data_IF_718314599050
#
_entry.id   IF_718314599050
#
_cell.length_a   1.000
_cell.length_b   1.000
_cell.length_c   1.000
_cell.angle_alpha   90.00
_cell.angle_beta   90.00
_cell.angle_gamma   90.00
#
_symmetry.space_group_name_H-M   'P 1'
#
loop_
_entity.id
_entity.type
_entity.pdbx_description
1 polymer ?
#
# COMPACT_ATOMS: atom_id res chain seq x y z
N UNK A 1 27.32 11.17 -4.24
CA UNK A 1 27.57 10.88 -5.73
C UNK A 1 25.70 9.92 -5.68
N UNK A 2 24.58 10.19 -5.81
CA UNK A 2 23.25 9.25 -5.91
C UNK A 2 23.95 8.23 -6.80
N UNK A 3 23.66 6.98 -6.46
CA UNK A 3 23.55 5.69 -7.24
C UNK A 3 22.71 5.45 -8.10
N UNK A 4 22.72 5.91 -8.98
CA UNK A 4 21.05 5.73 -9.75
C UNK A 4 20.85 4.47 -10.53
N UNK A 5 19.75 4.46 -10.04
CA UNK A 5 19.00 3.24 -10.04
C UNK A 5 19.18 2.76 -11.67
N UNK A 6 20.10 1.60 -11.63
CA UNK A 6 19.97 0.88 -13.20
C UNK A 6 18.81 1.23 -14.19
N UNK A 7 18.99 1.49 -15.30
CA UNK A 7 17.65 1.90 -16.28
C UNK A 7 17.11 0.27 -16.08
N UNK A 8 17.40 -0.33 -16.18
CA UNK A 8 16.47 -1.89 -16.10
C UNK A 8 15.58 -2.05 -14.52
N UNK A 9 16.12 -2.09 -13.63
CA UNK A 9 15.76 -1.70 -12.67
C UNK A 9 14.66 -1.09 -12.30
N UNK A 10 14.72 0.53 -12.91
CA UNK A 10 13.65 1.48 -12.92
C UNK A 10 12.71 1.39 -13.99
N UNK A 11 12.98 0.60 -15.27
CA UNK A 11 11.78 0.26 -16.14
C UNK A 11 11.02 -1.08 -14.99
N UNK A 12 11.63 -1.52 -15.06
CA UNK A 12 10.91 -2.57 -14.02
C UNK A 12 9.52 -2.64 -12.87
N UNK A 13 10.73 -1.34 -12.17
CA UNK A 13 9.78 -0.39 -10.97
C UNK A 13 8.97 0.37 -11.30
N UNK A 14 8.96 0.97 -12.44
CA UNK A 14 7.53 1.72 -13.83
C UNK A 14 6.45 0.96 -14.23
N UNK A 15 6.87 -0.34 -14.30
CA UNK A 15 5.55 -1.21 -15.02
C UNK A 15 5.04 -1.76 -13.78
N UNK A 16 5.98 -2.15 -12.55
CA UNK A 16 5.22 -2.64 -11.55
C UNK A 16 3.93 -1.74 -11.00
N UNK A 17 4.75 -0.32 -10.84
CA UNK A 17 4.01 1.01 -10.16
C UNK A 17 2.40 1.23 -10.98
N UNK A 18 2.52 0.96 -12.13
CA UNK A 18 1.97 1.13 -13.30
C UNK A 18 0.51 0.14 -13.10
N UNK A 19 0.78 -0.88 -12.63
CA UNK A 19 0.05 -1.89 -12.72
C UNK A 19 -0.89 -2.20 -11.24
N UNK A 20 0.06 -1.40 -10.30
CA UNK A 20 -0.44 -0.97 -9.04
C UNK A 20 -1.42 -0.08 -9.09
N UNK A 21 -0.92 0.90 -9.32
CA UNK A 21 -1.66 2.22 -9.52
C UNK A 21 -2.87 1.98 -10.59
N UNK A 22 -3.27 1.32 -11.45
CA UNK A 22 -3.67 0.93 -12.25
C UNK A 22 -5.19 0.30 -11.23
N UNK A 23 -4.74 -0.96 -10.86
CA UNK A 23 -5.06 -2.27 -9.63
C UNK A 23 -6.20 -0.46 -8.15
N UNK A 24 -5.53 0.24 -8.00
CA UNK A 24 -5.57 0.86 -6.91
C UNK A 24 -7.14 1.49 -7.62
N UNK A 25 -6.31 2.77 -8.53
CA UNK A 25 -7.69 3.41 -9.30
C UNK A 25 -8.82 2.76 -9.92
N UNK A 26 -8.80 1.21 -10.06
CA UNK A 26 -10.21 0.53 -10.69
C UNK A 26 -10.61 0.11 -8.80
N UNK A 27 -10.22 -0.44 -7.88
CA UNK A 27 -10.74 -1.31 -7.27
C UNK A 27 -10.95 -0.45 -5.67
N UNK A 28 -9.75 0.78 -6.06
CA UNK A 28 -10.14 1.40 -4.31
C UNK A 28 -8.55 1.75 -3.85
N UNK A 29 -7.89 0.26 -3.59
CA UNK A 29 -6.76 -0.36 -2.75
C UNK A 29 -6.19 -1.11 -3.56
N UNK A 30 -4.67 -1.43 -3.43
CA UNK A 30 -4.08 -2.36 -4.59
C UNK A 30 -2.58 -1.62 -4.89
N UNK A 31 -2.23 -0.93 -4.78
CA UNK A 31 -1.01 0.01 -5.28
C UNK A 31 -0.13 -0.86 -4.70
N UNK A 32 0.30 -0.58 -3.21
CA UNK A 32 1.24 -1.57 -1.94
C UNK A 32 0.79 -2.93 -2.27
N UNK A 33 -0.83 -3.72 -2.43
CA UNK A 33 -0.37 -4.78 -1.83
C UNK A 33 0.38 -5.54 -3.13
N UNK A 34 0.12 -4.90 -4.59
CA UNK A 34 0.54 -5.47 -5.62
C UNK A 34 2.22 -5.22 -5.54
N UNK A 35 2.30 -4.22 -5.33
CA UNK A 35 3.41 -3.22 -5.79
C UNK A 35 4.85 -3.92 -4.75
N UNK A 36 4.39 -3.78 -3.38
CA UNK A 36 5.54 -3.69 -2.28
C UNK A 36 6.31 -5.05 -2.50
N UNK A 37 5.62 -6.15 -2.46
CA UNK A 37 6.17 -7.73 -2.37
C UNK A 37 7.40 -7.37 -4.18
N UNK A 38 6.79 -7.04 -4.81
CA UNK A 38 7.50 -7.13 -6.21
C UNK A 38 8.96 -6.12 -6.41
N UNK A 39 8.39 -5.44 -6.11
CA UNK A 39 9.26 -3.70 -5.38
C UNK A 39 10.52 -4.24 -4.82
N UNK A 40 10.37 -4.64 -3.13
CA UNK A 40 11.14 -4.98 -2.52
C UNK A 40 12.24 -6.35 -2.79
N UNK A 41 11.60 -7.27 -3.90
CA UNK A 41 12.13 -8.39 -4.73
C UNK A 41 13.21 -7.59 -5.87
N UNK A 42 12.87 -6.63 -6.19
CA UNK A 42 13.58 -5.89 -7.51
C UNK A 42 14.62 -5.18 -6.61
N UNK A 43 13.98 -4.22 -5.39
CA UNK A 43 15.38 -3.01 -4.75
C UNK A 43 14.39 -2.89 -3.47
N UNK A 44 14.51 -4.00 -2.64
CA UNK A 44 14.33 -3.39 -0.81
C UNK A 44 14.46 -1.58 -0.87
N UNK A 45 15.10 -0.63 -1.35
CA UNK A 45 15.11 0.34 -1.45
C UNK A 45 13.67 1.07 -1.37
N UNK A 46 13.45 0.57 -2.74
CA UNK A 46 11.65 1.03 -3.18
C UNK A 46 10.51 1.02 -2.31
N UNK A 47 10.66 0.29 -0.98
CA UNK A 47 9.64 -0.47 0.47
C UNK A 47 10.19 0.14 1.54
N UNK A 48 9.19 0.94 2.49
CA UNK A 48 8.10 0.95 2.35
C UNK A 48 8.12 2.62 1.68
N UNK A 49 8.75 3.52 1.84
CA UNK A 49 8.69 5.12 1.61
C UNK A 49 8.65 5.41 0.22
N UNK A 50 9.42 4.91 -1.36
CA UNK A 50 8.68 5.42 -1.84
C UNK A 50 7.06 4.93 -2.48
N UNK A 51 6.91 3.84 -2.04
CA UNK A 51 5.37 3.56 -2.47
C UNK A 51 4.36 4.14 -1.58
N UNK A 52 4.99 4.46 -0.45
CA UNK A 52 4.02 5.00 0.07
C UNK A 52 4.12 6.67 -0.31
N UNK A 53 4.91 7.25 -0.87
CA UNK A 53 4.33 8.58 -1.50
C UNK A 53 4.06 8.30 -2.53
N UNK A 54 4.32 7.40 -2.89
CA UNK A 54 3.05 6.46 -4.66
C UNK A 54 1.61 6.55 -4.11
N UNK A 55 1.32 5.84 -3.06
CA UNK A 55 0.07 6.09 -2.77
C UNK A 55 -0.59 7.11 -2.36
N UNK A 56 -0.04 8.46 -1.49
CA UNK A 56 -0.29 9.42 -1.16
C UNK A 56 -0.99 10.01 -2.67
N UNK A 57 -0.17 9.74 -3.44
CA UNK A 57 -0.17 10.67 -4.51
C UNK A 57 -1.39 10.39 -5.53
N UNK A 58 -1.75 8.75 -5.97
CA UNK A 58 -2.54 8.33 -6.42
C UNK A 58 -4.15 8.49 -5.24
N UNK A 59 -3.96 8.21 -4.51
CA UNK A 59 -5.10 8.56 -3.39
C UNK A 59 -5.67 9.83 -3.38
N UNK A 60 -5.22 11.45 -3.59
CA UNK A 60 -4.61 12.39 -4.20
C UNK A 60 -5.94 12.91 -4.91
N UNK A 61 -5.39 12.06 -6.35
CA UNK A 61 -5.48 11.94 -7.50
C UNK A 61 -7.69 11.34 -7.73
N UNK A 62 -7.57 10.53 -7.16
CA UNK A 62 -8.94 8.94 -6.90
C UNK A 62 -9.72 10.10 -5.81
N UNK A 63 -9.37 11.11 -4.79
CA UNK A 63 -10.30 11.90 -3.72
C UNK A 63 -10.53 13.00 -4.45
N UNK A 64 -9.66 13.69 -5.18
CA UNK A 64 -10.30 15.01 -6.14
C UNK A 64 -11.34 14.47 -7.22
N UNK A 65 -11.09 13.13 -7.69
CA UNK A 65 -12.10 12.75 -8.70
C UNK A 65 -13.51 12.07 -8.08
N UNK A 66 -13.42 12.03 -6.60
CA UNK A 66 -14.52 11.35 -6.12
C UNK A 66 -14.78 12.29 -4.83
N UNK A 67 -14.59 13.40 -5.03
CA UNK A 67 -14.88 14.62 -3.89
C UNK A 67 -16.53 14.67 -2.84
N UNK A 68 -17.49 14.10 -4.44
CA UNK A 68 -18.63 14.90 -3.95
C UNK A 68 -18.98 13.59 -3.34
N UNK A 69 -18.66 12.18 -2.86
CA UNK A 69 -18.96 11.10 -2.34
C UNK A 69 -17.99 10.97 -1.02
N UNK A 70 -17.45 11.99 -0.76
CA UNK A 70 -16.54 11.69 0.77
C UNK A 70 -17.49 12.32 1.86
N UNK A 71 -17.53 10.83 2.45
CA UNK A 71 -18.40 10.80 4.00
C UNK A 71 -16.99 10.80 5.53
N UNK A 72 -16.83 11.49 5.59
CA UNK A 72 -16.16 11.75 6.70
C UNK A 72 -15.90 11.25 8.24
N UNK A 73 -17.49 10.34 8.69
CA UNK A 73 -17.44 9.78 9.60
C UNK A 73 -16.82 8.70 10.29
N UNK A 74 -15.85 9.13 11.59
CA UNK A 74 -15.44 7.96 12.21
C UNK A 74 -13.61 8.21 11.85
N UNK A 75 -13.11 8.51 10.89
CA UNK A 75 -11.97 8.06 10.32
C UNK A 75 -10.98 8.66 10.84
N UNK A 76 -10.97 9.58 11.98
CA UNK A 76 -10.41 9.89 12.59
C UNK A 76 -9.85 9.00 13.90
N UNK A 77 -10.92 8.09 14.15
CA UNK A 77 -10.69 6.94 15.52
C UNK A 77 -9.24 6.16 14.48
N UNK A 78 -9.60 6.29 13.35
CA UNK A 78 -8.26 4.91 12.58
C UNK A 78 -7.37 5.86 12.51
N UNK A 79 -7.24 7.07 11.91
CA UNK A 79 -5.96 7.98 11.84
C UNK A 79 -5.29 8.21 13.52
N UNK A 80 -6.39 8.01 14.86
CA UNK A 80 -5.22 7.63 15.88
C UNK A 80 -4.48 6.84 16.03
N UNK A 81 -5.68 5.57 16.10
CA UNK A 81 -4.85 4.46 15.40
C UNK A 81 -3.41 4.35 15.24
N UNK A 82 -3.44 4.98 14.10
CA UNK A 82 -2.41 4.60 12.87
C UNK A 82 -1.08 5.38 13.76
N UNK A 83 -0.94 6.28 14.29
CA UNK A 83 -0.15 6.28 15.14
C UNK A 83 1.04 5.76 15.63
N UNK A 84 0.07 4.67 16.93
CA UNK A 84 1.00 3.76 17.83
C UNK A 84 1.27 2.51 16.37
N UNK A 85 0.75 2.25 15.79
CA UNK A 85 0.58 1.41 14.79
C UNK A 85 2.14 1.45 13.78
N UNK A 86 2.27 2.90 13.45
CA UNK A 86 3.48 3.42 12.56
C UNK A 86 4.23 3.38 13.51
N UNK A 87 4.77 3.47 14.61
CA UNK A 87 5.68 3.72 15.20
C UNK A 87 6.16 1.95 16.02
N UNK A 88 5.25 1.30 16.05
CA UNK A 88 5.35 -0.09 15.89
C UNK A 88 5.88 0.07 14.73
N UNK A 89 5.38 -0.25 13.88
CA UNK A 89 6.48 -0.43 12.27
C UNK A 89 7.24 0.13 11.89
N UNK A 90 7.01 1.27 12.15
CA UNK A 90 9.17 1.89 12.02
C UNK A 90 10.04 1.01 12.95
N UNK A 91 9.78 0.96 14.21
CA UNK A 91 10.62 -0.09 14.99
C UNK A 91 11.21 -1.15 14.24
N UNK A 92 9.95 -1.97 13.36
CA UNK A 92 10.89 -3.78 12.97
C UNK A 92 11.53 -3.02 12.06
N UNK A 93 11.81 -1.89 11.20
CA UNK A 93 12.27 -1.45 9.98
C UNK A 93 13.57 -0.79 10.84
N UNK A 94 13.77 -0.59 11.55
CA UNK A 94 15.00 -0.19 11.97
C UNK A 94 16.17 -1.11 13.13
N UNK A 95 14.74 -2.35 13.55
CA UNK A 95 15.83 -3.49 14.11
C UNK A 95 15.53 -4.49 13.42
N UNK A 96 14.76 -5.00 12.12
CA UNK A 96 15.09 -6.14 11.84
C UNK A 96 15.91 -6.61 10.33
N UNK A 97 16.24 -7.66 10.38
CA UNK A 97 17.57 -7.31 8.97
C UNK A 97 16.58 -8.20 7.68
N UNK A 98 17.12 -7.61 6.52
CA UNK A 98 16.26 -7.35 5.15
C UNK A 98 15.29 -8.82 4.81
N UNK A 99 15.66 -9.99 5.44
CA UNK A 99 15.64 -11.31 5.05
C UNK A 99 14.00 -11.33 6.06
N UNK A 100 13.96 -10.57 7.60
CA UNK A 100 13.13 -10.20 8.34
C UNK A 100 11.66 -9.98 7.67
N UNK A 101 12.30 -8.96 7.13
CA UNK A 101 11.30 -7.42 6.84
C UNK A 101 10.92 -7.62 5.03
N UNK A 102 11.53 -8.95 4.26
CA UNK A 102 10.79 -9.53 3.27
C UNK A 102 9.69 -10.75 3.67
N UNK A 103 9.61 -11.71 4.71
CA UNK A 103 9.18 -12.35 5.16
C UNK A 103 7.78 -12.08 5.82
N UNK A 104 8.13 -10.30 6.41
CA UNK A 104 7.37 -9.48 7.17
C UNK A 104 6.11 -9.07 6.36
N UNK A 105 6.48 -8.70 5.19
CA UNK A 105 5.80 -8.01 3.73
C UNK A 105 5.34 -9.07 2.80
N UNK A 106 5.44 -10.33 3.04
CA UNK A 106 4.99 -11.62 2.70
C UNK A 106 3.88 -11.94 3.26
N UNK A 107 3.76 -11.84 4.77
CA UNK A 107 3.09 -12.20 5.74
C UNK A 107 1.76 -11.29 5.84
N UNK A 108 2.34 -9.89 5.51
CA UNK A 108 1.27 -8.61 5.52
C UNK A 108 -0.12 -8.90 4.00
N UNK A 109 1.27 -9.26 2.82
CA UNK A 109 0.21 -9.26 1.59
C UNK A 109 -0.73 -10.47 1.83
N UNK A 110 -0.23 -11.88 2.08
CA UNK A 110 -0.94 -12.88 2.75
C UNK A 110 -2.49 -12.64 3.13
N UNK A 111 -2.23 -12.02 4.18
CA UNK A 111 -2.94 -11.71 5.08
C UNK A 111 -4.11 -10.36 4.28
N UNK A 112 -3.34 -9.57 3.94
CA UNK A 112 -4.49 -9.10 2.49
C UNK A 112 -4.71 -9.49 1.38
N UNK A 113 -4.58 -10.34 1.37
CA UNK A 113 -5.04 -11.70 0.16
C UNK A 113 -6.41 -12.31 0.85
N UNK A 114 -6.11 -12.66 1.97
CA UNK A 114 -7.43 -13.69 3.17
C UNK A 114 -8.05 -12.14 3.00
N UNK A 115 -8.07 -11.27 3.77
CA UNK A 115 -9.01 -10.41 4.09
C UNK A 115 -9.62 -10.35 3.17
N UNK A 116 -9.18 -9.84 1.47
CA UNK A 116 -10.10 -9.60 0.72
C UNK A 116 -10.91 -10.74 0.12
N UNK A 117 -10.45 -11.86 0.14
CA UNK A 117 -11.11 -12.90 -0.55
C UNK A 117 -12.58 -13.35 0.77
N UNK A 118 -12.56 -13.05 1.85
CA UNK A 118 -13.38 -13.17 2.67
C UNK A 118 -14.21 -12.14 2.85
N UNK A 119 -15.48 -12.49 2.83
CA UNK A 119 -16.50 -10.99 3.19
C UNK A 119 -16.94 -10.61 5.03
N UNK A 120 -15.62 -10.66 5.64
CA UNK A 120 -15.72 -9.91 6.71
C UNK A 120 -16.43 -8.90 7.31
N UNK A 121 -17.60 -8.37 8.24
CA UNK A 121 -18.32 -7.68 8.25
C UNK A 121 -18.13 -7.73 9.68
N UNK A 122 -17.19 -6.46 10.11
CA UNK A 122 -16.89 -5.93 11.71
C UNK A 122 -17.84 -4.63 11.52
N UNK A 123 -18.72 -4.38 13.25
CA UNK A 123 -19.60 -3.47 13.32
C UNK A 123 -18.31 -2.52 13.27
N UNK A 124 -19.03 -1.36 12.71
CA UNK A 124 -18.13 0.51 12.72
C UNK A 124 -18.53 0.76 13.73
N UNK A 125 -17.48 1.19 14.80
CA UNK A 125 -17.65 1.50 15.88
C UNK A 125 -15.94 2.49 16.47
N UNK A 126 -16.10 2.86 17.63
CA UNK A 126 -14.61 3.59 17.59
C UNK A 126 -13.57 3.05 17.93
N UNK A 127 -13.77 1.92 18.66
CA UNK A 127 -12.58 0.66 18.95
C UNK A 127 -12.40 -0.15 17.86
N UNK A 128 -13.48 -0.11 16.85
CA UNK A 128 -12.98 -1.28 15.53
C UNK A 128 -12.11 -0.59 14.89
N UNK A 129 -12.50 1.14 14.46
CA UNK A 129 -11.56 1.98 13.86
C UNK A 129 -10.59 2.05 14.32
N UNK A 130 -9.97 2.10 15.01
CA UNK A 130 -8.90 2.70 16.21
C UNK A 130 -7.81 1.55 15.87
N UNK A 131 -8.53 0.16 16.11
CA UNK A 131 -7.76 -0.84 16.25
C UNK A 131 -7.37 -1.16 14.17
N UNK A 132 -7.90 -1.16 13.72
CA UNK A 132 -8.02 -1.19 12.17
C UNK A 132 -6.99 -0.07 12.17
N UNK A 133 -7.12 1.31 12.40
CA UNK A 133 -6.08 1.80 12.37
C UNK A 133 -4.20 1.76 12.86
N UNK A 134 -4.67 0.77 14.10
CA UNK A 134 -3.24 0.55 15.01
C UNK A 134 -2.86 -0.82 14.01
N UNK A 135 -3.76 -1.77 13.01
CA UNK A 135 -2.96 -2.61 12.36
C UNK A 135 -2.44 -2.14 11.02
N UNK A 136 -3.67 -1.10 10.34
CA UNK A 136 -3.02 -0.18 9.16
C UNK A 136 -1.91 0.23 9.25
N UNK A 137 -1.48 0.92 10.47
CA UNK A 137 -0.15 1.71 11.07
C UNK A 137 1.40 0.83 10.92
N UNK A 138 0.68 -0.47 11.28
CA UNK A 138 2.12 -1.55 11.35
C UNK A 138 2.30 -2.38 10.09
N UNK A 139 1.26 -2.47 9.39
CA UNK A 139 1.31 -2.64 7.96
C UNK A 139 1.89 -1.67 6.59
N UNK A 140 1.41 -0.47 7.03
CA UNK A 140 1.86 0.92 5.97
C UNK A 140 3.34 0.91 6.19
N UNK A 141 3.54 1.01 7.50
CA UNK A 141 5.04 1.22 7.85
C UNK A 141 6.06 0.20 7.73
N UNK A 142 5.56 -0.75 7.63
CA UNK A 142 6.39 -2.15 6.90
C UNK A 142 6.48 -2.58 5.75
N UNK A 143 5.51 -2.21 5.15
CA UNK A 143 4.75 -2.67 3.86
C UNK A 143 4.59 -1.65 2.77
N UNK A 144 3.82 -0.72 3.00
CA UNK A 144 3.07 0.28 2.50
C UNK A 144 1.77 -0.12 2.16
N UNK A 145 1.05 -1.22 3.25
CA UNK A 145 -0.26 -1.94 3.03
C UNK A 145 -1.13 -1.46 4.11
N UNK A 146 -1.55 -0.46 3.99
CA UNK A 146 -2.29 0.19 5.17
C UNK A 146 -3.95 0.47 4.71
N UNK A 147 -4.00 -0.27 3.53
CA UNK A 147 -5.95 -0.40 3.23
C UNK A 147 -6.33 -1.73 3.54
N UNK A 148 -6.27 -2.84 3.76
CA UNK A 148 -6.93 -4.03 4.09
C UNK A 148 -8.03 -4.00 5.22
N UNK A 149 -7.33 -3.58 6.70
CA UNK A 149 -8.03 -3.19 7.56
C UNK A 149 -9.18 -2.46 7.54
N UNK A 150 -8.88 -1.11 7.18
CA UNK A 150 -9.69 0.02 6.71
C UNK A 150 -10.97 -0.60 5.77
N UNK A 151 -10.37 -1.46 4.50
CA UNK A 151 -11.17 -2.19 3.49
C UNK A 151 -12.67 -2.63 4.40
N UNK A 152 -12.24 -3.60 4.82
CA UNK A 152 -13.40 -4.66 5.67
C UNK A 152 -14.47 -3.72 6.59
N UNK A 153 -13.93 -2.35 7.13
CA UNK A 153 -15.04 -1.52 7.60
C UNK A 153 -15.55 -0.81 6.99
N UNK A 154 -15.08 -0.71 5.47
CA UNK A 154 -15.87 0.65 4.72
C UNK A 154 -17.20 -0.48 3.54
N UNK A 155 -16.34 -1.79 3.81
CA UNK A 155 -17.30 -3.13 2.05
C UNK A 155 -18.79 -2.97 2.68
N UNK A 156 -19.57 -1.92 3.36
CA UNK A 156 -20.68 -1.65 3.18
C UNK A 156 -21.24 -0.22 2.40
N UNK A 157 -20.31 0.47 2.23
CA UNK A 157 -20.29 1.44 1.09
C UNK A 157 -20.72 1.08 -0.03
N UNK A 158 -21.35 2.24 -0.97
CA UNK A 158 -21.19 2.35 -2.12
C UNK A 158 -19.66 2.35 -2.86
N UNK A 159 -19.19 2.10 -4.07
CA UNK A 159 -18.04 2.12 -4.96
C UNK A 159 -17.36 3.31 -4.71
N UNK A 160 -18.25 4.02 -5.23
CA UNK A 160 -17.49 5.46 -5.08
C UNK A 160 -17.30 6.01 -3.46
N UNK A 161 -18.33 5.99 -2.68
CA UNK A 161 -18.50 6.03 -1.28
C UNK A 161 -16.91 5.73 -0.96
N UNK A 162 -16.89 4.15 -1.38
CA UNK A 162 -15.74 3.59 -0.61
C UNK A 162 -14.36 4.18 -0.85
N UNK A 163 -14.62 4.46 -2.46
CA UNK A 163 -13.08 4.75 -2.72
C UNK A 163 -13.02 6.14 -2.28
N UNK A 164 -13.91 7.09 -2.37
CA UNK A 164 -13.31 8.36 -1.76
C UNK A 164 -12.73 8.33 -0.13
N UNK A 165 -13.79 7.44 0.80
CA UNK A 165 -13.27 7.41 2.46
C UNK A 165 -11.80 6.93 2.50
N UNK A 166 -11.80 5.58 1.81
CA UNK A 166 -10.23 5.34 1.27
C UNK A 166 -9.03 6.24 1.17
N UNK A 167 -9.50 7.03 0.00
CA UNK A 167 -8.49 7.72 -0.72
C UNK A 167 -7.99 8.69 0.18
N UNK A 168 -9.33 9.72 0.82
CA UNK A 168 -8.83 10.67 2.61
C UNK A 168 -8.22 9.64 3.33
N UNK A 169 -9.03 8.35 3.91
CA UNK A 169 -7.45 7.60 4.76
C UNK A 169 -6.43 7.70 4.48
N UNK A 170 -6.13 7.46 2.74
CA UNK A 170 -4.63 7.56 2.59
C UNK A 170 -4.15 8.53 2.73
N UNK A 171 -4.90 9.35 1.93
CA UNK A 171 -3.39 10.96 2.25
C UNK A 171 -3.23 11.15 3.69
N UNK A 172 -3.65 11.22 4.73
CA UNK A 172 -3.66 11.97 5.87
C UNK A 172 -2.80 10.43 6.87
N UNK A 173 -2.78 8.93 6.39
CA UNK A 173 -2.36 7.99 6.64
C UNK A 173 -0.92 7.64 6.24
N UNK A 174 -1.22 7.92 4.97
CA UNK A 174 0.30 8.56 4.12
C UNK A 174 1.30 9.47 4.73
N UNK A 175 0.79 10.98 5.19
CA UNK A 175 1.48 11.84 5.78
C UNK A 175 1.95 11.49 7.09
N UNK A 176 1.13 10.94 7.90
CA UNK A 176 1.73 10.04 9.08
C UNK A 176 2.56 9.08 9.29
N UNK A 177 2.58 8.16 8.43
CA UNK A 177 3.60 7.28 7.75
C UNK A 177 5.34 7.99 7.97
N UNK A 178 4.86 8.70 6.62
CA UNK A 178 5.88 9.50 5.97
C UNK A 178 6.90 10.76 7.44
N UNK A 179 6.16 11.06 7.90
CA UNK A 179 6.66 11.66 9.53
C UNK A 179 7.20 10.95 10.28
N UNK A 180 6.72 9.57 10.39
CA UNK A 180 6.87 8.84 11.31
C UNK A 180 8.06 8.13 10.77
N UNK A 181 8.41 7.94 9.61
CA UNK A 181 9.76 7.74 9.03
C UNK A 181 10.97 8.70 8.63
N UNK A 182 10.40 9.93 8.79
CA UNK A 182 11.47 11.01 9.07
C UNK A 182 11.76 11.21 9.89
N UNK A 183 10.94 11.48 11.06
CA UNK A 183 11.47 11.53 12.68
C UNK A 183 12.76 10.31 13.02
N UNK A 184 12.38 9.33 12.83
CA UNK A 184 12.86 7.76 13.22
C UNK A 184 14.08 7.37 12.00
N UNK A 185 14.35 8.80 10.92
CA UNK A 185 15.91 9.00 10.16
C UNK A 185 15.36 7.58 8.84
N UNK A 186 14.19 7.16 9.09
CA UNK A 186 14.20 6.11 7.83
C UNK A 186 13.79 6.73 6.50
N UNK A 187 13.31 7.85 6.82
CA UNK A 187 13.07 8.26 5.23
C UNK A 187 14.76 9.29 4.87
N UNK A 188 15.10 9.36 3.88
CA UNK A 188 15.90 9.88 3.32
C UNK A 188 15.36 10.28 2.07
N UNK A 189 16.49 11.74 1.57
CA UNK A 189 16.19 12.46 0.17
C UNK A 189 16.35 11.08 -1.15
N UNK A 190 16.68 10.41 -1.19
CA UNK A 190 16.67 9.27 -2.18
C UNK A 190 15.44 8.91 -2.30
N UNK A 191 14.83 8.61 -0.95
CA UNK A 191 13.89 7.83 -1.47
C UNK A 191 12.40 8.47 -1.85
N UNK A 192 12.75 10.20 -1.76
CA UNK A 192 11.70 11.08 -2.18
C UNK A 192 12.15 11.17 -4.18
N UNK A 193 12.81 11.08 -4.49
CA UNK A 193 13.86 11.19 -5.88
C UNK A 193 13.57 9.83 -6.14
N UNK A 194 13.54 8.90 -5.72
CA UNK A 194 12.81 7.31 -6.25
C UNK A 194 11.40 7.69 -6.82
N UNK A 195 10.70 8.05 -5.19
CA UNK A 195 9.41 8.41 -5.66
C UNK A 195 8.79 9.19 -7.01
N UNK A 196 9.51 10.27 -7.13
CA UNK A 196 9.26 11.55 -8.28
C UNK A 196 9.30 10.58 -9.52
N UNK A 197 10.67 10.10 -9.86
CA UNK A 197 10.92 8.67 -11.09
C UNK A 197 9.80 8.11 -11.48
N UNK A 198 9.74 7.47 -10.27
CA UNK A 198 7.85 6.58 -10.51
C UNK A 198 6.44 7.47 -10.68
N UNK A 199 6.56 8.82 -10.09
CA UNK A 199 4.92 9.37 -10.42
C UNK A 199 4.69 9.15 -11.80
N UNK A 200 5.67 9.06 -12.65
CA UNK A 200 4.61 9.12 -14.26
C UNK A 200 4.37 8.04 -14.45
N UNK A 201 4.47 6.85 -13.60
CA UNK A 201 3.77 5.19 -14.10
C UNK A 201 2.55 5.58 -12.93
N UNK A 202 2.52 6.19 -12.06
CA UNK A 202 1.41 6.28 -11.01
C UNK A 202 0.20 6.97 -11.84
N UNK A 203 0.57 8.47 -12.50
CA UNK A 203 0.00 8.83 -13.68
C UNK A 203 -0.81 8.37 -14.03
N UNK A 204 0.09 7.74 -15.28
CA UNK A 204 -0.26 7.13 -16.42
C UNK A 204 -1.44 5.24 -16.02
N UNK A 205 -1.12 4.70 -15.19
CA UNK A 205 -1.84 3.95 -14.75
C UNK A 205 -3.26 4.79 -14.17
N UNK A 206 -3.34 5.72 -13.28
CA UNK A 206 -4.50 6.58 -13.12
C UNK A 206 -5.76 6.39 -14.13
N UNK A 207 -4.57 7.15 -15.38
CA UNK A 207 -5.66 8.10 -16.52
C UNK A 207 -6.11 6.84 -17.40
N UNK A 208 -5.43 5.92 -17.41
CA UNK A 208 -5.85 4.51 -17.77
C UNK A 208 -7.12 3.68 -17.28
N UNK A 209 -6.62 3.83 -16.05
CA UNK A 209 -7.91 3.15 -15.10
C UNK A 209 -8.73 4.21 -15.16
N UNK A 210 -8.77 5.24 -15.80
CA UNK A 210 -10.05 6.05 -15.86
C UNK A 210 -10.74 5.84 -16.91
N UNK A 211 -9.85 5.52 -18.19
CA UNK A 211 -10.65 4.76 -19.14
C UNK A 211 -11.32 3.48 -19.16
N UNK A 212 -10.84 2.54 -17.85
CA UNK A 212 -11.19 1.43 -18.19
C UNK A 212 -12.45 1.52 -17.11
N UNK A 213 -12.90 2.31 -16.24
CA UNK A 213 -13.52 2.18 -15.24
C UNK A 213 -15.22 1.99 -16.04
N UNK A 214 -15.71 0.97 -15.69
CA UNK A 214 -17.64 0.44 -16.34
C UNK A 214 -17.52 -0.13 -17.46
N UNK A 215 -15.96 -0.52 -17.89
CA UNK A 215 -15.62 -1.36 -19.33
C UNK A 215 -14.86 -2.52 -18.86
N UNK A 216 -14.18 -2.49 -17.38
CA UNK A 216 -13.93 -4.27 -16.84
C UNK A 216 -14.13 -4.37 -15.75
N UNK A 217 -14.37 -5.66 -15.68
CA UNK A 217 -15.28 -6.61 -14.98
C UNK A 217 -14.32 -6.58 -13.62
N UNK A 218 -14.57 -5.94 -12.53
CA UNK A 218 -14.01 -5.55 -11.24
C UNK A 218 -13.54 -6.70 -10.36
N UNK A 219 -14.84 -7.97 -10.46
CA UNK A 219 -14.59 -9.46 -9.77
C UNK A 219 -13.50 -10.16 -10.44
N UNK A 220 -13.29 -9.91 -11.96
CA UNK A 220 -12.46 -10.55 -12.36
C UNK A 220 -11.05 -9.67 -12.70
N UNK A 221 -11.13 -8.62 -12.16
CA UNK A 221 -9.76 -7.74 -12.09
C UNK A 221 -9.24 -7.90 -10.46
N UNK A 222 -10.39 -7.54 -9.38
CA UNK A 222 -9.89 -8.19 -7.93
C UNK A 222 -9.51 -9.58 -7.84
N UNK A 223 -10.14 -10.54 -8.74
CA UNK A 223 -9.68 -11.93 -8.49
C UNK A 223 -7.37 -12.23 -9.26
N UNK A 224 -7.81 -11.53 -10.77
CA UNK A 224 -6.10 -11.30 -10.81
C UNK A 224 -5.26 -11.22 -10.23
N UNK A 225 -5.62 -9.18 -9.79
CA UNK A 225 -5.19 -8.98 -8.80
C UNK A 225 -4.59 -9.45 -7.31
N UNK A 226 -5.40 -10.66 -6.78
CA UNK A 226 -4.84 -11.54 -5.99
C UNK A 226 -4.37 -12.07 -6.01
N UNK A 227 -4.56 -13.23 -7.26
CA UNK A 227 -3.40 -14.01 -8.04
C UNK A 227 -1.94 -13.75 -7.81
N UNK A 228 -2.12 -12.36 -8.47
CA UNK A 228 -0.87 -11.88 -8.44
C UNK A 228 -0.12 -11.67 -7.85
N UNK A 229 -0.63 -10.83 -6.26
CA UNK A 229 -0.56 -10.68 -5.13
C UNK A 229 -0.04 -12.19 -4.47
N UNK A 230 -0.69 -13.43 -4.42
CA UNK A 230 -0.14 -14.30 -3.80
C UNK A 230 0.92 -15.14 -4.81
N UNK A 231 1.16 -14.80 -5.90
CA UNK A 231 2.01 -15.66 -6.63
C UNK A 231 3.58 -14.48 -6.10
N UNK A 232 3.58 -13.01 -5.73
CA UNK A 232 4.41 -12.56 -5.81
C UNK A 232 4.80 -12.42 -3.96
N UNK A 233 3.65 -12.55 -3.09
CA UNK A 233 4.13 -12.98 -1.68
C UNK A 233 4.62 -14.60 -1.41
N UNK A 234 4.42 -15.65 -2.42
CA UNK A 234 5.34 -16.49 -2.34
C UNK A 234 6.79 -17.00 -2.68
N UNK A 235 6.89 -15.96 -3.69
CA UNK A 235 8.28 -15.68 -4.53
C UNK A 235 8.86 -15.12 -3.11
N UNK A 236 8.65 -13.79 -2.64
CA UNK A 236 9.25 -13.31 -1.58
C UNK A 236 9.36 -13.79 -0.37
N UNK A 237 8.53 -14.80 -0.22
CA UNK A 237 8.77 -15.78 0.82
C UNK A 237 10.05 -16.64 0.57
N UNK A 238 9.70 -17.42 -0.28
CA UNK A 238 11.20 -18.24 -0.78
C UNK A 238 12.47 -17.58 -0.38
N UNK A 239 12.61 -16.36 -1.32
CA UNK A 239 13.44 -15.70 -1.40
C UNK A 239 14.16 -15.30 -0.28
N UNK A 240 13.32 -14.90 0.56
CA UNK A 240 13.66 -14.58 2.10
C UNK A 240 14.13 -15.74 3.36
N UNK A 241 13.53 -16.83 2.87
CA UNK A 241 13.71 -17.59 3.54
C UNK A 241 15.21 -18.46 2.80
N UNK A 242 15.59 -18.32 1.71
CA UNK A 242 17.24 -18.81 0.87
C UNK A 242 17.88 -17.24 1.53
N UNK A 243 17.49 -16.36 2.07
CA UNK A 243 18.57 -15.86 2.95
C UNK A 243 19.16 -15.95 3.79
N UNK A 244 17.95 -16.46 4.62
CA UNK A 244 17.96 -16.58 5.93
C UNK A 244 18.89 -18.07 6.25
N UNK A 245 19.02 -19.01 5.48
CA UNK A 245 19.85 -20.87 5.18
C UNK A 245 21.58 -19.84 5.64
N UNK A 246 21.92 -20.55 6.11
CA UNK A 246 23.62 -20.37 6.48
C UNK A 246 24.16 -20.89 5.33
N UNK A 247 24.72 -20.04 4.60
CA UNK A 247 25.34 -20.70 3.48
C UNK A 247 26.97 -20.76 4.17
#
# INVERSE_FOLDING_TARGET
MFSMIDPQTLALASLIVFLGALTQSLIGFGLAVVASPLLYIVDPQLVPAPVIAMGFSIALLTLVRERGHLEFNGLQYALIGRVPGGFIGASLLLFAPQPILGLSIAAIVTVAVILSLYKFSLPVNKKTLFGAGVVSGIFGNIAAIGGPPMAILLAGKDASQFRAALSAFFIFSSMIALIILAITGLLELKHLWLSLMLLPSVILGYLVAGRLVGRVDKEKTKMATLVLCSISALVLTVKSVIELLPQ
#
